data_IF_943016462088
#
_entry.id   IF_943016462088
#
_cell.length_a   1.000
_cell.length_b   1.000
_cell.length_c   1.000
_cell.angle_alpha   90.00
_cell.angle_beta   90.00
_cell.angle_gamma   90.00
#
_symmetry.space_group_name_H-M   'P 1'
#
loop_
_entity.id
_entity.type
_entity.pdbx_description
1 polymer ?
#
# COMPACT_ATOMS: atom_id res chain seq x y z
N UNK A 1 -0.97 9.73 3.16
CA UNK A 1 -0.73 8.06 2.71
C UNK A 1 -0.79 8.21 1.22
N UNK A 2 -2.29 8.58 0.42
CA UNK A 2 -2.48 8.43 -0.82
C UNK A 2 -1.47 8.73 -1.55
N UNK A 3 -0.89 9.90 -1.58
CA UNK A 3 0.26 10.53 -2.23
C UNK A 3 1.50 9.86 -2.23
N UNK A 4 2.05 9.18 -0.92
CA UNK A 4 2.97 8.70 -0.64
C UNK A 4 3.06 7.02 -1.42
N UNK A 5 1.63 6.49 -1.33
CA UNK A 5 1.37 5.17 -1.96
C UNK A 5 1.50 5.05 -3.62
N UNK A 6 1.21 6.37 -4.15
CA UNK A 6 1.05 6.77 -5.89
C UNK A 6 2.73 6.46 -6.28
N UNK A 7 3.30 7.83 -4.85
CA UNK A 7 4.69 7.98 -5.53
C UNK A 7 5.25 6.90 -5.42
N UNK A 8 5.54 5.80 -4.71
CA UNK A 8 6.16 4.84 -4.30
C UNK A 8 5.99 3.34 -5.30
N UNK A 9 4.54 3.10 -5.31
CA UNK A 9 4.10 2.69 -7.10
C UNK A 9 4.57 2.97 -8.27
N UNK A 10 4.74 4.66 -8.12
CA UNK A 10 5.03 5.36 -9.48
C UNK A 10 6.92 4.87 -9.68
N UNK A 11 7.38 5.09 -8.60
CA UNK A 11 8.90 4.24 -8.72
C UNK A 11 9.21 2.79 -8.67
N UNK A 12 8.68 1.90 -9.11
CA UNK A 12 8.12 0.51 -8.70
C UNK A 12 8.39 0.15 -7.28
N UNK A 13 8.28 0.53 -6.43
CA UNK A 13 8.69 0.72 -4.70
C UNK A 13 7.52 0.08 -4.11
N UNK A 14 7.75 -0.67 -3.35
CA UNK A 14 7.20 -1.68 -2.16
C UNK A 14 6.99 -0.62 -1.11
N UNK A 15 5.70 -0.51 -0.66
CA UNK A 15 5.33 0.03 0.65
C UNK A 15 5.09 -0.39 2.06
N UNK A 16 5.69 -0.97 2.89
CA UNK A 16 5.64 -1.36 4.35
C UNK A 16 4.85 -0.74 5.08
N UNK A 17 3.75 -0.90 5.19
CA UNK A 17 2.97 -0.36 6.73
C UNK A 17 2.32 -1.16 7.73
N UNK A 18 3.37 -0.42 9.33
CA UNK A 18 3.03 -0.53 9.97
C UNK A 18 1.53 -0.71 10.50
N UNK A 19 1.06 -2.08 10.68
CA UNK A 19 -0.36 -2.08 11.70
C UNK A 19 -0.39 -2.80 13.36
N UNK A 20 -1.20 -2.95 13.47
CA UNK A 20 -1.08 -3.70 14.98
C UNK A 20 -1.66 -3.44 15.71
N UNK A 21 -1.98 -4.90 16.69
CA UNK A 21 -2.51 -4.40 18.40
C UNK A 21 -2.05 -3.55 18.80
N UNK A 22 -2.24 -2.72 19.90
CA UNK A 22 -2.21 -2.34 21.07
C UNK A 22 -2.75 -3.29 22.33
N UNK A 23 -2.04 -4.51 22.40
CA UNK A 23 -2.57 -5.38 23.06
C UNK A 23 -2.70 -6.54 22.76
N UNK A 24 -2.39 -7.60 24.51
CA UNK A 24 -2.04 -9.11 24.26
C UNK A 24 -2.83 -9.50 23.45
N UNK A 25 -3.73 -9.36 22.61
CA UNK A 25 -4.58 -10.79 21.74
C UNK A 25 -4.11 -10.41 19.86
N UNK A 26 -3.15 -9.70 19.87
CA UNK A 26 -2.35 -9.24 18.90
C UNK A 26 -3.44 -8.78 18.02
N UNK A 27 -4.57 -8.47 17.58
CA UNK A 27 -5.46 -8.09 16.65
C UNK A 27 -5.44 -6.66 16.21
N UNK A 28 -5.29 -6.36 14.87
CA UNK A 28 -5.55 -5.30 14.07
C UNK A 28 -6.88 -4.89 15.00
N UNK A 29 -6.68 -3.10 15.12
CA UNK A 29 -8.40 -2.28 15.77
C UNK A 29 -8.77 -2.21 14.07
N UNK A 30 -10.22 -2.09 14.63
CA UNK A 30 -11.33 -1.64 13.42
C UNK A 30 -11.10 -0.89 12.79
N UNK A 31 -10.98 0.06 13.07
CA UNK A 31 -10.94 1.45 12.32
C UNK A 31 -8.91 1.13 11.60
N UNK A 32 -8.10 0.43 11.93
CA UNK A 32 -7.36 0.34 11.17
C UNK A 32 -7.46 -0.86 10.06
N UNK A 33 -8.16 -1.66 9.82
CA UNK A 33 -8.62 -2.68 9.24
C UNK A 33 -9.61 -1.93 8.35
N UNK A 34 -10.36 -0.67 8.91
CA UNK A 34 -11.39 0.03 7.95
C UNK A 34 -10.65 0.92 6.77
N UNK A 35 -9.66 1.55 7.05
CA UNK A 35 -8.72 2.70 6.45
C UNK A 35 -8.35 1.79 5.40
N UNK A 36 -7.51 0.32 6.46
CA UNK A 36 -6.86 -0.82 5.02
C UNK A 36 -8.00 -0.99 3.74
N UNK A 37 -8.72 -1.34 3.94
CA UNK A 37 -10.14 -1.04 3.62
C UNK A 37 -9.68 -0.21 2.04
N UNK A 38 -10.28 0.91 2.56
CA UNK A 38 -10.25 2.27 1.59
C UNK A 38 -9.05 2.09 1.05
N UNK A 39 -7.96 2.44 1.38
CA UNK A 39 -6.63 1.88 0.81
C UNK A 39 -6.55 0.90 -0.22
N UNK A 40 -7.47 0.24 0.05
CA UNK A 40 -7.15 -1.13 -0.92
C UNK A 40 -8.53 -0.76 -2.48
N UNK A 41 -8.92 0.24 -1.53
CA UNK A 41 -10.74 0.35 -2.89
C UNK A 41 -9.73 1.36 -4.27
N UNK A 42 -9.23 2.49 -3.16
CA UNK A 42 -8.68 3.63 -3.98
C UNK A 42 -7.50 2.94 -4.90
N UNK A 43 -6.37 1.87 -4.38
CA UNK A 43 -5.84 1.11 -5.53
C UNK A 43 -6.13 -0.15 -6.40
N UNK A 44 -7.79 -0.11 -6.22
CA UNK A 44 -8.04 -0.97 -7.24
C UNK A 44 -8.65 -0.48 -8.07
N UNK A 45 -9.52 0.92 -8.09
CA UNK A 45 -9.78 1.84 -8.86
C UNK A 45 -9.24 2.51 -9.75
N UNK A 46 -7.59 1.91 -10.18
CA UNK A 46 -6.88 2.65 -10.70
C UNK A 46 -6.71 4.17 -10.73
N UNK A 47 -7.06 4.55 -9.41
CA UNK A 47 -7.12 6.01 -8.96
C UNK A 47 -5.28 6.44 -8.84
N UNK A 48 -4.89 5.04 -8.27
CA UNK A 48 -3.31 5.08 -8.03
C UNK A 48 -2.17 4.20 -8.61
N UNK A 49 -2.40 3.48 -9.75
CA UNK A 49 -1.70 2.89 -10.93
C UNK A 49 -0.93 3.63 -10.92
N UNK A 50 0.30 3.61 -11.81
CA UNK A 50 0.77 4.18 -12.65
C UNK A 50 1.21 3.06 -13.72
N UNK A 51 1.11 3.63 -14.89
CA UNK A 51 1.50 2.86 -16.05
C UNK A 51 2.67 2.02 -16.04
N UNK A 52 2.49 0.54 -15.96
CA UNK A 52 3.72 -0.51 -16.19
C UNK A 52 4.88 0.10 -17.18
N UNK A 53 5.87 0.65 -16.55
CA UNK A 53 6.63 0.68 -17.38
C UNK A 53 7.37 -0.65 -17.60
N UNK A 54 7.30 -1.24 -18.98
CA UNK A 54 7.66 -2.80 -19.30
C UNK A 54 9.42 -2.84 -18.97
N UNK A 55 10.44 -2.82 -18.19
CA UNK A 55 11.99 -3.14 -18.05
C UNK A 55 12.42 -2.65 -16.89
N UNK A 56 12.36 -3.16 -16.10
CA UNK A 56 14.04 -3.22 -15.31
C UNK A 56 14.58 -4.47 -15.02
N UNK A 57 15.02 -4.91 -15.56
CA UNK A 57 15.92 -6.35 -15.49
C UNK A 57 16.63 -5.98 -14.21
N UNK A 58 16.75 -7.21 -13.05
CA UNK A 58 17.76 -6.98 -12.16
C UNK A 58 19.10 -7.17 -12.41
N UNK A 59 20.15 -6.50 -11.61
CA UNK A 59 21.20 -6.29 -11.74
C UNK A 59 21.73 -7.90 -11.37
N UNK A 60 22.70 -8.29 -12.35
CA UNK A 60 22.89 -9.54 -12.27
C UNK A 60 23.61 -9.64 -10.92
#
# INVERSE_FOLDING_TARGET
>A
LTSLVRDTAADGGNLLLNVGPRGEDATIPAEQQLRLGWLAEETASGSLTPERTPGRSAPE
#
